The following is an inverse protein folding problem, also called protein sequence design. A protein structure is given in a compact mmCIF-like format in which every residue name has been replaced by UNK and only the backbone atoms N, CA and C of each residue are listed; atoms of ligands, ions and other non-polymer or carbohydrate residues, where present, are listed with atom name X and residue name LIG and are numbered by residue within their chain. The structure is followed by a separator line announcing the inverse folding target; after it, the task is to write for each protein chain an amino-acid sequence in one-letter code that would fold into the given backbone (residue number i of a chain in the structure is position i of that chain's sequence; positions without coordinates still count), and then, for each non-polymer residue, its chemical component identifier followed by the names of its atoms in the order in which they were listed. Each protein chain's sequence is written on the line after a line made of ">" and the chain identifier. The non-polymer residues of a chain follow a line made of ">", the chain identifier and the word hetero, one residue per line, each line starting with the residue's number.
data_IF_326473557509
#
_entry.id   IF_326473557509
#
_cell.length_a   1.000
_cell.length_b   1.000
_cell.length_c   1.000
_cell.angle_alpha   90.00
_cell.angle_beta   90.00
_cell.angle_gamma   90.00
#
_symmetry.space_group_name_H-M   'P 1'
#
loop_
_entity.id
_entity.type
_entity.pdbx_description
1 polymer ?
#
# COMPACT_ATOMS: atom_id res chain seq x y z
N UNK A 1 -51.27 16.15 -39.84
CA UNK A 1 -50.61 14.92 -38.42
C UNK A 1 -49.58 14.47 -38.58
N UNK A 2 -48.41 14.96 -38.18
CA UNK A 2 -47.04 14.52 -38.53
C UNK A 2 -46.22 15.60 -36.97
N UNK A 3 -47.06 15.95 -36.01
CA UNK A 3 -45.93 16.86 -34.88
C UNK A 3 -46.15 16.48 -33.84
N UNK A 4 -46.85 15.13 -33.42
CA UNK A 4 -46.95 14.64 -32.12
C UNK A 4 -46.11 13.31 -31.24
N UNK A 5 -45.95 12.96 -32.60
CA UNK A 5 -45.62 11.80 -32.70
C UNK A 5 -43.91 11.13 -32.74
N UNK A 6 -43.08 12.72 -32.80
CA UNK A 6 -41.46 12.46 -33.06
C UNK A 6 -41.30 12.61 -31.67
N UNK A 7 -41.77 13.51 -30.76
CA UNK A 7 -41.63 13.96 -29.42
C UNK A 7 -42.15 12.67 -28.34
N UNK A 8 -42.36 11.82 -28.52
CA UNK A 8 -42.50 10.27 -27.87
C UNK A 8 -41.59 9.70 -28.10
N UNK A 9 -40.35 9.68 -29.03
CA UNK A 9 -39.44 8.70 -29.87
C UNK A 9 -38.23 9.36 -28.83
N UNK A 10 -38.17 10.56 -28.95
CA UNK A 10 -36.44 11.35 -28.44
C UNK A 10 -36.58 11.48 -26.59
N UNK A 11 -37.86 11.35 -26.52
CA UNK A 11 -37.85 11.56 -24.75
C UNK A 11 -37.47 10.06 -24.01
N UNK A 12 -38.38 8.69 -24.91
CA UNK A 12 -38.37 7.39 -24.37
C UNK A 12 -37.11 6.93 -24.93
N UNK A 13 -35.92 7.81 -25.54
CA UNK A 13 -34.50 6.95 -25.99
C UNK A 13 -33.67 7.98 -24.85
N UNK A 14 -33.92 9.32 -24.47
CA UNK A 14 -33.15 9.77 -23.56
C UNK A 14 -33.41 9.05 -22.07
N UNK A 15 -34.75 9.33 -22.02
CA UNK A 15 -35.23 8.05 -19.93
C UNK A 15 -34.38 6.45 -20.79
N UNK A 16 -34.39 5.73 -21.07
CA UNK A 16 -33.51 4.57 -21.56
C UNK A 16 -32.11 4.96 -21.18
N UNK A 17 -31.38 6.10 -21.66
CA UNK A 17 -29.99 5.99 -21.35
C UNK A 17 -29.62 7.06 -20.03
N UNK A 18 -30.52 7.51 -19.30
CA UNK A 18 -30.84 8.06 -17.87
C UNK A 18 -31.03 7.00 -16.89
N UNK A 19 -31.82 5.99 -16.97
CA UNK A 19 -31.91 4.49 -16.44
C UNK A 19 -30.70 3.64 -16.19
N UNK A 20 -29.38 3.74 -17.01
CA UNK A 20 -28.12 3.11 -16.71
C UNK A 20 -26.88 3.91 -16.24
N UNK A 21 -27.10 5.30 -15.37
CA UNK A 21 -26.72 5.46 -14.36
C UNK A 21 -26.95 4.65 -13.27
N UNK A 22 -26.27 3.58 -13.17
CA UNK A 22 -26.25 2.60 -11.78
C UNK A 22 -26.53 3.83 -11.05
N UNK A 23 -27.60 3.60 -9.99
CA UNK A 23 -27.67 4.00 -9.13
C UNK A 23 -27.20 2.91 -8.18
N UNK A 24 -26.45 3.37 -7.83
CA UNK A 24 -25.56 2.80 -6.94
C UNK A 24 -25.93 3.18 -6.03
N UNK A 25 -26.58 1.18 -5.04
CA UNK A 25 -26.73 1.62 -3.50
C UNK A 25 -25.99 2.42 -2.67
N UNK A 26 -26.16 3.42 -2.37
CA UNK A 26 -25.94 4.13 -1.28
C UNK A 26 -25.49 3.26 -0.15
N UNK A 27 -26.10 2.04 0.43
CA UNK A 27 -26.04 1.09 1.24
C UNK A 27 -25.10 -0.13 0.81
N UNK A 28 -23.95 0.09 0.25
CA UNK A 28 -23.05 -0.91 0.00
C UNK A 28 -22.44 -0.80 1.07
N UNK A 29 -22.51 -1.95 2.17
CA UNK A 29 -21.75 -2.14 3.50
C UNK A 29 -19.97 -2.18 3.26
N UNK A 30 -19.41 -2.51 2.46
CA UNK A 30 -18.09 -2.86 1.96
C UNK A 30 -17.27 -1.20 2.06
N UNK A 31 -18.51 -0.16 0.91
CA UNK A 31 -18.01 0.87 0.37
C UNK A 31 -18.16 2.03 1.90
N UNK A 32 -18.84 1.52 2.96
CA UNK A 32 -19.17 2.65 3.96
C UNK A 32 -17.93 2.07 4.94
N UNK A 33 -17.93 0.76 5.08
CA UNK A 33 -16.86 0.18 5.75
C UNK A 33 -15.32 0.89 5.18
N UNK A 34 -15.34 0.47 3.87
CA UNK A 34 -13.88 1.56 3.56
C UNK A 34 -13.37 2.90 3.50
N UNK A 35 -14.53 3.43 3.69
CA UNK A 35 -15.01 5.12 3.83
C UNK A 35 -14.29 5.44 5.23
N UNK A 36 -14.87 4.55 6.52
CA UNK A 36 -14.16 4.60 7.76
C UNK A 36 -13.09 4.04 7.90
N UNK A 37 -12.43 3.10 7.06
CA UNK A 37 -11.28 3.04 7.07
C UNK A 37 -10.59 3.86 6.86
N UNK A 38 -10.63 4.48 5.78
CA UNK A 38 -9.42 5.42 4.90
C UNK A 38 -9.85 6.76 6.25
N UNK A 39 -10.66 6.85 6.56
CA UNK A 39 -11.07 8.17 6.95
C UNK A 39 -9.92 8.05 8.60
N UNK A 40 -9.87 7.06 9.04
CA UNK A 40 -9.32 6.73 10.53
C UNK A 40 -8.00 6.22 10.23
N UNK A 41 -7.75 5.96 9.67
CA UNK A 41 -6.29 4.93 8.73
C UNK A 41 -5.22 5.84 9.65
N UNK A 42 -4.86 7.18 9.22
CA UNK A 42 -3.34 7.74 9.49
C UNK A 42 -3.37 8.00 11.13
N UNK A 43 -4.62 8.04 11.84
CA UNK A 43 -4.51 7.95 12.90
C UNK A 43 -4.59 6.82 13.67
N UNK A 44 -4.85 5.84 13.32
CA UNK A 44 -5.18 4.23 13.72
C UNK A 44 -3.30 3.87 13.82
N UNK A 45 -2.63 4.38 12.36
CA UNK A 45 -1.57 4.03 12.31
C UNK A 45 -0.37 4.87 13.55
N UNK A 46 -1.29 5.99 13.60
CA UNK A 46 -0.28 6.93 14.33
C UNK A 46 0.28 6.06 15.97
N UNK A 47 -1.22 5.95 16.48
CA UNK A 47 -1.79 5.70 17.82
C UNK A 47 -1.20 4.03 17.87
N UNK A 48 -1.40 3.04 17.12
CA UNK A 48 -0.40 2.10 17.07
C UNK A 48 1.10 1.98 16.54
N UNK A 49 1.95 3.08 16.31
CA UNK A 49 2.83 3.20 16.50
C UNK A 49 3.63 3.44 17.88
N UNK A 50 2.73 4.89 18.20
CA UNK A 50 2.97 5.19 19.81
C UNK A 50 3.32 3.95 20.86
N UNK A 51 2.34 3.13 20.52
CA UNK A 51 2.75 1.66 21.47
C UNK A 51 3.63 0.91 21.31
N UNK A 52 3.97 0.36 19.76
CA UNK A 52 4.71 -0.69 19.12
C UNK A 52 5.66 -0.37 18.89
N UNK A 53 6.31 0.74 18.27
CA UNK A 53 7.29 1.46 17.60
C UNK A 53 8.97 0.84 17.96
N UNK A 54 9.04 0.48 19.31
CA UNK A 54 10.17 -0.19 20.05
C UNK A 54 10.49 -1.68 19.32
N UNK A 55 9.26 -2.61 19.56
CA UNK A 55 9.33 -4.21 19.13
C UNK A 55 9.07 -3.60 17.26
N UNK A 56 8.27 -3.22 16.58
CA UNK A 56 8.74 -2.88 15.35
C UNK A 56 10.09 -2.57 15.25
N UNK A 57 10.24 -1.47 15.21
CA UNK A 57 12.05 -1.04 14.62
C UNK A 57 13.17 -1.85 15.37
N UNK A 58 13.08 -2.81 16.28
CA UNK A 58 13.87 -4.10 16.48
C UNK A 58 13.62 -5.35 15.57
N UNK A 59 12.50 -5.60 15.55
CA UNK A 59 12.31 -6.61 14.69
C UNK A 59 12.53 -6.21 12.91
N UNK A 60 12.01 -5.23 13.02
CA UNK A 60 12.79 -4.70 11.38
C UNK A 60 13.87 -4.52 11.01
N UNK A 61 15.07 -4.15 11.80
CA UNK A 61 15.89 -3.82 12.18
C UNK A 61 17.00 -5.40 11.97
N UNK A 62 16.37 -6.72 13.22
CA UNK A 62 16.74 -7.78 12.71
C UNK A 62 16.62 -8.24 12.09
N UNK A 63 15.67 -8.28 10.94
CA UNK A 63 15.41 -8.99 9.64
C UNK A 63 16.13 -8.71 8.42
N UNK A 64 16.93 -7.31 8.91
CA UNK A 64 17.59 -7.09 7.71
C UNK A 64 19.44 -7.90 7.69
N UNK A 65 19.41 -8.67 8.80
CA UNK A 65 20.59 -9.48 9.19
C UNK A 65 19.88 -11.11 9.66
N UNK A 66 19.44 -11.39 9.75
CA UNK A 66 18.99 -12.65 10.78
C UNK A 66 18.21 -13.86 9.48
N UNK A 67 17.81 -13.21 8.17
CA UNK A 67 16.84 -13.63 7.42
C UNK A 67 15.36 -14.26 7.99
N UNK A 68 15.16 -13.82 9.22
CA UNK A 68 13.91 -14.32 10.43
C UNK A 68 12.91 -13.16 9.59
N UNK A 69 12.05 -13.59 8.84
CA UNK A 69 10.77 -12.76 8.55
C UNK A 69 9.92 -13.10 9.73
N UNK A 70 9.62 -14.14 9.90
CA UNK A 70 8.94 -14.59 11.02
C UNK A 70 8.58 -13.90 12.68
N UNK A 71 9.28 -12.99 13.06
CA UNK A 71 9.55 -12.36 13.94
C UNK A 71 8.73 -10.84 13.27
N UNK A 72 9.04 -10.44 12.06
CA UNK A 72 8.41 -9.22 11.27
C UNK A 72 6.89 -10.04 11.42
N UNK A 73 6.64 -11.12 10.59
CA UNK A 73 5.19 -11.05 10.40
C UNK A 73 3.88 -11.70 11.75
N UNK A 74 4.85 -11.58 13.02
CA UNK A 74 4.48 -11.57 14.37
C UNK A 74 3.86 -10.67 14.67
N UNK A 75 4.91 -9.44 14.56
CA UNK A 75 5.02 -8.06 15.54
C UNK A 75 3.52 -7.25 14.28
N UNK A 76 3.45 -7.68 13.01
CA UNK A 76 2.75 -7.17 11.93
C UNK A 76 1.15 -7.80 12.75
N UNK A 77 1.23 -9.05 12.92
CA UNK A 77 -0.29 -9.72 13.63
C UNK A 77 -0.67 -9.03 14.91
N UNK A 78 0.69 -9.11 15.83
CA UNK A 78 -0.13 -8.53 17.36
C UNK A 78 0.07 -7.42 17.48
N UNK A 79 0.40 -6.35 16.49
CA UNK A 79 0.06 -4.77 16.23
C UNK A 79 -1.77 -4.29 15.91
N UNK A 80 -1.72 -5.57 15.28
CA UNK A 80 -3.25 -5.60 14.45
C UNK A 80 -4.72 -5.06 15.33
N UNK A 81 -4.83 -5.90 16.51
CA UNK A 81 -5.78 -5.55 17.25
C UNK A 81 -5.90 -3.91 18.25
N UNK A 82 -4.65 -3.29 17.96
CA UNK A 82 -4.60 -2.06 18.56
C UNK A 82 -5.28 -1.05 17.33
N UNK A 83 -4.90 -1.34 15.92
CA UNK A 83 -5.25 -0.38 14.78
C UNK A 83 -6.51 -0.37 14.48
N UNK A 84 -7.23 -1.75 14.48
CA UNK A 84 -8.54 -2.43 14.51
C UNK A 84 -9.19 -1.48 15.21
N UNK A 85 -8.93 -1.80 16.75
CA UNK A 85 -9.85 -1.23 17.70
C UNK A 85 -10.13 0.51 17.97
N UNK A 86 -8.90 1.26 17.28
CA UNK A 86 -8.75 2.71 17.13
C UNK A 86 -9.43 3.23 15.98
N UNK A 87 -10.04 2.01 15.54
CA UNK A 87 -11.12 2.54 14.21
C UNK A 87 -12.66 2.29 14.34
N UNK A 88 -12.61 1.26 14.99
CA UNK A 88 -14.00 1.03 15.65
C UNK A 88 -14.40 1.75 16.59
N UNK A 89 -13.48 2.25 17.75
CA UNK A 89 -14.03 3.05 18.63
C UNK A 89 -14.07 4.62 18.49
N UNK A 90 -13.27 4.70 17.57
CA UNK A 90 -13.85 6.56 16.08
C UNK A 90 -15.36 6.38 15.83
N UNK A 91 -15.38 5.21 14.50
CA UNK A 91 -16.46 4.78 14.01
C UNK A 91 -17.77 5.08 15.24
N UNK A 92 -17.42 4.34 16.55
CA UNK A 92 -19.07 4.52 17.55
C UNK A 92 -18.80 5.75 17.74
N UNK A 93 -17.60 6.21 18.38
CA UNK A 93 -18.24 7.38 18.75
C UNK A 93 -18.70 8.82 17.74
N UNK A 94 -18.32 8.44 16.53
CA UNK A 94 -18.68 9.45 15.50
C UNK A 94 -20.51 9.19 14.92
N UNK A 95 -20.90 8.11 15.19
CA UNK A 95 -21.69 7.41 15.50
C UNK A 95 -22.12 6.96 14.05
N UNK A 96 -20.90 6.36 12.94
CA UNK A 96 -20.65 6.06 11.78
C UNK A 96 -20.99 4.52 11.56
N UNK A 97 -20.58 3.68 12.51
CA UNK A 97 -20.82 2.48 12.99
C UNK A 97 -22.21 2.14 13.14
N UNK A 98 -23.35 1.51 13.00
CA UNK A 98 -25.08 1.59 13.51
C UNK A 98 -25.37 -0.30 13.82
N UNK A 99 -24.31 -0.84 13.33
CA UNK A 99 -24.81 -2.48 14.20
C UNK A 99 -23.77 -3.37 14.02
N UNK A 100 -23.67 -4.70 14.63
CA UNK A 100 -22.40 -5.23 14.85
C UNK A 100 -22.45 -6.33 13.50
N UNK A 101 -23.59 -6.48 12.41
CA UNK A 101 -22.69 -6.67 11.25
C UNK A 101 -21.94 -5.89 10.62
N UNK A 102 -21.84 -4.34 10.48
CA UNK A 102 -21.03 -3.52 10.02
C UNK A 102 -20.13 -3.21 10.75
N UNK A 103 -19.57 -3.79 11.92
CA UNK A 103 -18.27 -4.07 12.87
C UNK A 103 -17.38 -5.05 12.13
N UNK A 104 -17.93 -6.72 11.25
CA UNK A 104 -17.43 -7.31 10.95
C UNK A 104 -17.01 -7.18 9.74
N UNK A 105 -17.82 -6.46 8.96
CA UNK A 105 -17.06 -5.96 7.57
C UNK A 105 -15.79 -4.93 7.85
N UNK A 106 -16.46 -4.10 8.66
CA UNK A 106 -15.12 -2.93 9.19
C UNK A 106 -13.24 -3.39 9.59
N UNK A 107 -13.61 -4.51 10.57
CA UNK A 107 -12.88 -5.57 10.76
C UNK A 107 -12.07 -6.10 9.03
N UNK A 108 -12.84 -6.54 8.24
CA UNK A 108 -11.81 -6.88 7.00
C UNK A 108 -11.28 -5.50 6.34
N UNK A 109 -11.84 -4.80 6.30
CA UNK A 109 -11.19 -3.35 5.66
C UNK A 109 -10.21 -2.72 6.60
N UNK A 110 -10.32 -3.01 7.30
CA UNK A 110 -8.98 -2.54 8.32
C UNK A 110 -8.04 -3.46 8.18
N UNK A 111 -8.31 -4.98 8.61
CA UNK A 111 -7.45 -5.84 7.78
C UNK A 111 -6.13 -6.12 6.67
N UNK A 112 -7.38 -5.39 5.75
CA UNK A 112 -6.78 -4.98 4.21
C UNK A 112 -6.05 -4.02 4.39
N UNK A 113 -6.10 -2.82 4.54
CA UNK A 113 -5.21 -1.79 4.31
C UNK A 113 -4.70 -1.83 5.42
N UNK A 114 -4.30 -2.54 6.56
CA UNK A 114 -3.47 -2.75 7.64
C UNK A 114 -2.03 -3.24 7.02
N UNK A 115 -2.73 -4.53 6.50
CA UNK A 115 -1.72 -5.84 6.19
C UNK A 115 -0.91 -4.55 4.72
N UNK A 116 -1.35 -4.40 4.00
CA UNK A 116 -1.13 -3.67 2.90
C UNK A 116 -0.22 -2.59 3.30
N UNK A 117 -0.42 -1.65 4.34
CA UNK A 117 0.79 -0.57 5.02
C UNK A 117 2.03 -1.36 5.54
N UNK A 118 1.53 -1.72 6.41
CA UNK A 118 2.53 -2.97 7.31
C UNK A 118 3.98 -3.56 6.36
N UNK A 119 3.05 -4.48 5.32
CA UNK A 119 3.64 -5.47 4.38
C UNK A 119 4.97 -4.74 3.66
N UNK A 120 4.13 -3.80 3.01
CA UNK A 120 5.32 -2.92 2.30
C UNK A 120 6.39 -1.85 3.24
N UNK A 121 5.78 -1.34 4.05
CA UNK A 121 6.38 -1.04 5.24
C UNK A 121 7.56 -1.32 5.73
N UNK A 122 7.03 -2.48 6.30
CA UNK A 122 8.15 -3.76 6.51
C UNK A 122 9.19 -4.09 5.35
N UNK A 123 8.83 -4.57 4.12
CA UNK A 123 9.64 -4.52 3.20
C UNK A 123 10.32 -3.43 2.89
N UNK A 124 10.19 -2.10 2.77
CA UNK A 124 10.63 -1.40 1.97
C UNK A 124 12.34 -0.84 3.32
N UNK A 125 11.51 -1.21 4.82
CA UNK A 125 12.94 -0.30 5.62
C UNK A 125 13.94 -1.58 5.62
N UNK A 126 13.40 -3.52 5.60
CA UNK A 126 14.61 -3.70 5.33
C UNK A 126 15.31 -4.11 3.90
N UNK A 127 14.62 -3.38 2.80
CA UNK A 127 15.48 -3.25 1.72
C UNK A 127 16.30 -2.31 1.86
N UNK A 128 15.92 -1.11 2.39
CA UNK A 128 17.31 0.15 2.82
C UNK A 128 18.07 -0.41 3.91
N UNK A 129 17.72 -0.77 5.02
CA UNK A 129 18.99 -1.40 5.57
C UNK A 129 19.87 -2.64 4.85
N UNK A 130 19.50 -3.34 4.16
CA UNK A 130 20.13 -4.07 3.37
C UNK A 130 20.82 -3.43 2.51
N UNK A 131 20.59 -2.69 1.62
CA UNK A 131 21.52 -1.47 0.33
C UNK A 131 22.51 -1.42 1.67
N UNK A 132 22.10 -0.48 2.82
CA UNK A 132 23.32 0.29 3.47
C UNK A 132 24.41 -0.92 3.83
N UNK A 133 24.03 -2.00 4.00
CA UNK A 133 25.09 -2.84 4.73
C UNK A 133 26.10 -3.39 3.27
N UNK A 134 25.33 -3.08 2.01
CA UNK A 134 26.35 -3.41 0.93
C UNK A 134 26.86 -2.11 0.86
N UNK A 135 26.53 -1.13 1.22
CA UNK A 135 27.41 -0.06 0.74
C UNK A 135 28.48 0.46 1.73
N UNK A 136 27.91 -0.20 2.88
CA UNK A 136 28.86 0.58 4.29
C UNK A 136 29.22 -0.82 4.91
N UNK A 137 29.87 -1.39 4.45
CA UNK A 137 30.17 -2.64 5.17
C UNK A 137 30.92 -2.81 6.61
N UNK A 138 31.60 -1.73 6.55
CA UNK A 138 32.88 -1.03 8.21
C UNK A 138 31.38 -0.97 9.41
N UNK A 139 29.91 -0.81 8.82
CA UNK A 139 29.53 -0.54 10.27
C UNK A 139 28.42 -2.27 10.40
N UNK A 140 28.75 -3.41 9.57
CA UNK A 140 27.88 -4.18 9.22
C UNK A 140 27.55 -5.23 10.82
N UNK A 141 28.94 -5.61 11.28
CA UNK A 141 29.08 -6.15 12.05
C UNK A 141 28.56 -5.46 13.55
N UNK A 142 28.49 -4.18 13.57
CA UNK A 142 27.99 -3.52 14.85
C UNK A 142 26.34 -3.47 14.45
N UNK A 143 25.94 -3.02 13.17
CA UNK A 143 24.52 -2.58 13.09
C UNK A 143 23.53 -4.07 13.31
N UNK A 144 24.62 -5.56 12.96
CA UNK A 144 23.83 -6.39 13.14
C UNK A 144 24.11 -7.41 14.56
N UNK A 145 24.97 -6.51 15.35
CA UNK A 145 25.13 -7.43 16.77
C UNK A 145 23.87 -6.35 17.53
N UNK A 146 23.99 -4.71 17.18
CA UNK A 146 22.73 -4.34 17.57
C UNK A 146 21.91 -4.34 17.30
N UNK A 147 21.15 -5.05 16.66
CA UNK A 147 19.93 -5.43 15.25
C UNK A 147 19.39 -6.72 16.31
N UNK A 148 20.48 -7.75 16.87
CA UNK A 148 20.31 -8.72 17.38
C UNK A 148 19.64 -8.44 18.70
N UNK A 149 20.63 -7.87 19.43
CA UNK A 149 20.68 -7.26 20.85
C UNK A 149 19.20 -6.42 21.14
N UNK A 150 18.90 -5.76 20.34
CA UNK A 150 17.37 -5.06 20.27
C UNK A 150 16.17 -6.02 20.08
N UNK A 151 16.36 -6.84 19.19
CA UNK A 151 15.28 -8.21 19.06
C UNK A 151 15.10 -9.10 20.42
N UNK A 152 15.91 -8.89 20.62
CA UNK A 152 16.21 -9.92 22.36
C UNK A 152 15.46 -8.92 23.39
N UNK A 153 15.83 -7.98 23.45
CA UNK A 153 15.21 -6.69 23.90
C UNK A 153 13.73 -6.56 24.35
N UNK A 154 13.48 -6.29 22.95
CA UNK A 154 11.74 -6.44 22.50
C UNK A 154 11.46 -7.33 21.47
N UNK A 155 11.05 -8.95 22.28
CA UNK A 155 10.67 -9.50 21.35
C UNK A 155 9.48 -9.61 20.43
N UNK A 156 9.18 -9.86 19.73
CA UNK A 156 7.73 -9.99 18.69
C UNK A 156 6.86 -11.33 19.23
N UNK A 157 5.57 -10.98 20.02
CA UNK A 157 4.92 -11.51 20.54
C UNK A 157 4.39 -12.51 19.12
N UNK A 158 4.11 -13.45 19.30
CA UNK A 158 3.44 -14.89 18.50
C UNK A 158 2.19 -14.67 18.52
N UNK A 159 1.62 -13.80 18.13
CA UNK A 159 -0.20 -14.05 18.09
C UNK A 159 -0.36 -14.34 16.30
N UNK A 160 -1.72 -14.87 15.97
CA UNK A 160 -2.19 -14.83 14.96
C UNK A 160 -2.77 -14.02 14.45
N UNK A 161 -3.00 -13.17 13.07
CA UNK A 161 -3.84 -12.39 12.73
C UNK A 161 -5.27 -12.89 12.81
N UNK A 162 -6.13 -12.06 13.44
CA UNK A 162 -7.58 -12.31 13.82
C UNK A 162 -8.06 -12.62 12.53
N UNK A 163 -8.89 -13.72 12.51
CA UNK A 163 -9.16 -14.20 10.88
C UNK A 163 -10.14 -13.24 10.46
N UNK A 164 -10.23 -13.77 9.06
CA UNK A 164 -11.07 -12.57 8.19
C UNK A 164 -12.78 -13.38 8.72
N UNK A 165 -13.37 -12.37 8.96
CA UNK A 165 -14.74 -12.18 9.25
C UNK A 165 -15.28 -13.01 8.04
N UNK A 166 -16.33 -14.06 8.02
CA UNK A 166 -17.24 -14.29 7.11
C UNK A 166 -18.70 -13.91 6.95
N UNK A 167 -19.19 -12.99 6.48
CA UNK A 167 -20.16 -12.78 6.90
C UNK A 167 -21.20 -13.39 5.90
N UNK A 168 -22.02 -14.21 6.27
CA UNK A 168 -23.03 -15.44 5.35
C UNK A 168 -23.93 -14.63 4.96
N UNK A 169 -24.53 -13.84 6.27
CA UNK A 169 -25.77 -12.71 5.47
C UNK A 169 -25.89 -12.13 4.61
N UNK A 170 -24.77 -11.65 4.12
CA UNK A 170 -24.20 -10.35 2.97
C UNK A 170 -23.85 -11.03 1.49
N UNK A 171 -24.03 -12.12 1.47
CA UNK A 171 -23.74 -13.10 0.21
C UNK A 171 -25.31 -12.23 -0.46
N UNK A 172 -26.11 -11.05 -0.88
CA UNK A 172 -26.61 -10.53 -1.69
C UNK A 172 -25.80 -10.05 -3.24
N UNK A 173 -26.09 -10.88 -4.03
CA UNK A 173 -26.09 -11.19 -5.65
C UNK A 173 -25.30 -9.85 -6.24
N UNK A 174 -25.94 -8.62 -5.39
CA UNK A 174 -25.26 -7.65 -5.96
C UNK A 174 -23.82 -7.29 -5.40
N UNK A 175 -23.27 -7.65 -4.11
CA UNK A 175 -21.77 -7.30 -3.48
C UNK A 175 -20.98 -7.84 -4.05
N UNK A 176 -21.70 -9.10 -4.75
CA UNK A 176 -20.33 -10.09 -4.47
C UNK A 176 -19.37 -9.82 -5.77
N UNK A 177 -19.47 -8.72 -6.55
CA UNK A 177 -18.24 -8.52 -7.35
C UNK A 177 -17.41 -7.90 -6.55
N UNK A 178 -17.75 -6.46 -5.82
CA UNK A 178 -17.00 -6.01 -4.58
C UNK A 178 -15.97 -7.06 -3.48
N UNK A 179 -17.04 -7.50 -3.20
CA UNK A 179 -16.24 -9.06 -1.99
C UNK A 179 -14.92 -9.42 -3.17
N UNK A 180 -15.47 -10.31 -4.20
CA UNK A 180 -14.18 -10.67 -5.30
C UNK A 180 -12.92 -9.49 -5.53
N UNK A 181 -13.30 -8.31 -5.60
CA UNK A 181 -12.81 -7.55 -5.70
C UNK A 181 -11.18 -7.00 -4.87
N UNK A 182 -11.92 -6.93 -3.62
CA UNK A 182 -11.30 -6.56 -2.72
C UNK A 182 -10.35 -7.69 -2.13
N UNK A 183 -11.02 -9.51 -1.74
CA UNK A 183 -10.37 -10.42 -1.82
C UNK A 183 -8.70 -10.28 -2.77
N UNK A 184 -9.08 -10.21 -4.35
CA UNK A 184 -8.34 -10.43 -5.45
C UNK A 184 -7.50 -9.33 -5.07
N UNK A 185 -7.78 -8.27 -4.23
CA UNK A 185 -6.86 -7.15 -4.11
C UNK A 185 -5.85 -7.72 -2.86
N UNK A 186 -6.36 -7.91 -2.23
CA UNK A 186 -5.27 -8.50 -0.54
C UNK A 186 -4.49 -9.54 -0.96
N UNK A 187 -5.40 -10.37 -1.77
CA UNK A 187 -4.24 -11.54 -2.48
C UNK A 187 -3.07 -11.27 -2.99
N UNK A 188 -3.38 -10.23 -3.97
CA UNK A 188 -1.94 -10.69 -5.59
C UNK A 188 -1.52 -9.37 -5.27
N UNK A 189 -2.07 -7.75 -4.60
CA UNK A 189 -1.60 -6.70 -4.34
C UNK A 189 -0.08 -6.34 -4.08
N UNK A 190 0.39 -7.25 -2.67
CA UNK A 190 1.69 -6.98 -2.81
C UNK A 190 2.65 -7.57 -3.44
N UNK A 191 2.92 -8.53 -3.90
CA UNK A 191 3.53 -9.65 -4.68
C UNK A 191 3.74 -8.62 -5.89
N UNK A 192 2.53 -8.10 -6.72
CA UNK A 192 2.20 -6.97 -7.78
C UNK A 192 2.79 -5.74 -7.99
N UNK A 193 2.75 -5.66 -6.85
CA UNK A 193 2.99 -3.88 -6.24
C UNK A 193 4.83 -4.15 -5.96
N UNK A 194 5.20 -4.96 -5.59
CA UNK A 194 6.50 -5.10 -5.74
C UNK A 194 7.39 -5.65 -6.88
N UNK A 195 6.55 -6.26 -7.48
CA UNK A 195 7.12 -6.40 -9.34
C UNK A 195 6.89 -5.63 -9.93
N UNK A 196 6.08 -4.60 -10.01
CA UNK A 196 5.46 -2.99 -10.70
C UNK A 196 7.11 -2.40 -10.57
N UNK A 197 7.26 -2.33 -9.02
CA UNK A 197 8.04 -1.51 -8.58
C UNK A 197 9.70 -1.53 -9.02
N UNK A 198 10.05 -2.93 -8.99
CA UNK A 198 11.30 -3.84 -8.89
C UNK A 198 11.87 -2.37 -10.71
N UNK A 199 11.44 -2.75 -11.96
CA UNK A 199 12.22 -1.72 -12.84
C UNK A 199 12.51 -0.07 -12.69
N UNK A 200 11.73 -0.31 -11.59
CA UNK A 200 11.49 1.49 -11.10
C UNK A 200 12.06 2.13 -10.34
N UNK A 201 12.52 1.39 -9.49
CA UNK A 201 13.14 0.87 -8.31
C UNK A 201 14.23 2.39 -7.62
N UNK A 202 15.10 2.71 -8.95
CA UNK A 202 15.97 3.97 -9.00
C UNK A 202 15.26 5.13 -8.58
N UNK A 203 13.94 4.94 -9.78
CA UNK A 203 13.14 6.69 -10.06
C UNK A 203 12.87 6.98 -8.43
N UNK A 204 11.97 5.55 -7.92
CA UNK A 204 11.11 6.18 -6.78
C UNK A 204 11.99 6.20 -5.34
N UNK A 205 13.36 5.22 -5.05
CA UNK A 205 14.57 6.17 -4.35
C UNK A 205 14.89 7.34 -4.15
N UNK A 206 15.28 7.63 -5.73
CA UNK A 206 15.65 8.83 -6.01
C UNK A 206 14.72 9.95 -5.72
N UNK A 207 13.13 9.87 -6.03
CA UNK A 207 11.97 10.38 -5.52
C UNK A 207 12.03 10.59 -3.83
N UNK A 208 12.11 9.67 -2.95
CA UNK A 208 12.48 9.71 -1.93
C UNK A 208 13.76 10.50 -1.03
N UNK A 209 14.85 10.49 -2.06
CA UNK A 209 15.89 10.99 -1.81
C UNK A 209 15.66 13.14 -2.07
N UNK A 210 14.81 13.12 -3.22
CA UNK A 210 14.75 14.77 -3.65
C UNK A 210 13.43 14.91 -2.59
N UNK A 211 12.50 14.30 -1.74
CA UNK A 211 11.60 14.65 -0.97
C UNK A 211 12.65 14.92 0.80
N UNK A 212 13.56 14.52 0.86
CA UNK A 212 14.49 14.72 2.13
C UNK A 212 15.15 15.63 1.93
N UNK A 213 15.63 16.05 0.77
CA UNK A 213 16.31 16.79 0.12
C UNK A 213 15.61 18.56 0.34
N UNK A 214 14.24 18.13 0.16
CA UNK A 214 13.37 19.59 -0.31
C UNK A 214 13.68 20.02 -1.96
N UNK A 215 13.99 18.74 -2.91
CA UNK A 215 14.68 19.83 -4.31
C UNK A 215 13.07 19.07 -4.91
N UNK A 216 12.70 20.49 -5.25
CA UNK A 216 10.75 20.49 -5.53
C UNK A 216 11.23 20.23 -7.06
N UNK A 217 11.86 20.29 -7.58
CA UNK A 217 12.18 20.50 -9.34
C UNK A 217 12.09 18.90 -9.44
N UNK A 218 13.12 18.03 -8.89
CA UNK A 218 13.29 16.39 -8.89
C UNK A 218 12.14 16.11 -8.35
N UNK A 219 11.36 15.76 -7.36
CA UNK A 219 10.28 15.16 -6.96
C UNK A 219 9.19 15.65 -7.63
N UNK A 220 8.87 16.97 -8.31
CA UNK A 220 7.94 17.11 -9.80
C UNK A 220 8.33 16.07 -11.01
N UNK A 221 9.87 15.98 -11.07
CA UNK A 221 10.25 14.95 -12.26
C UNK A 221 10.07 13.98 -12.11
N UNK A 222 10.81 13.20 -10.94
CA UNK A 222 10.33 11.76 -10.59
C UNK A 222 8.55 11.32 -10.65
N UNK A 223 8.04 12.00 -9.93
CA UNK A 223 6.60 11.89 -9.82
C UNK A 223 5.58 11.61 -11.32
N UNK A 224 6.45 12.26 -12.04
CA UNK A 224 5.82 12.42 -13.58
C UNK A 224 5.54 10.85 -14.18
N UNK A 225 6.49 10.10 -13.23
CA UNK A 225 6.86 8.69 -13.66
C UNK A 225 5.99 7.90 -12.38
N UNK A 226 6.67 8.13 -11.21
CA UNK A 226 6.52 6.87 -10.23
C UNK A 226 4.85 7.56 -9.71
N UNK A 227 4.22 7.95 -10.08
CA UNK A 227 2.47 8.75 -10.02
C UNK A 227 1.83 8.74 -11.06
N UNK A 228 2.31 8.61 -12.19
CA UNK A 228 1.58 8.64 -13.54
C UNK A 228 0.34 7.39 -14.17
N UNK A 229 -0.62 8.24 -14.87
CA UNK A 229 -1.44 7.23 -15.16
C UNK A 229 -0.67 5.42 -15.20
N UNK A 230 0.57 5.69 -16.35
CA UNK A 230 0.53 4.67 -17.04
C UNK A 230 1.21 3.47 -16.14
N UNK A 231 2.19 4.02 -15.39
CA UNK A 231 2.46 3.51 -14.17
C UNK A 231 1.92 2.96 -12.90
N UNK A 232 0.33 3.60 -12.79
CA UNK A 232 -0.17 2.94 -12.14
C UNK A 232 -1.35 2.17 -12.79
N UNK A 233 -1.51 1.89 -14.14
CA UNK A 233 -1.90 0.75 -14.83
C UNK A 233 -0.91 -0.64 -14.96
N UNK A 234 0.48 -0.21 -15.20
CA UNK A 234 1.64 -1.39 -14.73
C UNK A 234 1.02 -2.59 -13.36
N UNK A 235 0.35 -1.93 -12.14
CA UNK A 235 -0.21 -2.28 -11.18
C UNK A 235 -1.61 -3.34 -11.63
N UNK A 236 -2.39 -3.30 -12.04
CA UNK A 236 -3.20 -4.11 -12.93
C UNK A 236 -3.12 -5.06 -13.28
N UNK A 237 -1.83 -5.02 -14.72
CA UNK A 237 -0.92 -5.87 -15.82
C UNK A 237 -0.49 -6.98 -14.22
N UNK A 238 -0.22 -6.61 -13.75
CA UNK A 238 0.82 -7.56 -12.63
C UNK A 238 -0.44 -7.94 -11.89
N UNK A 239 -1.11 -7.95 -11.22
CA UNK A 239 -2.84 -7.82 -10.50
C UNK A 239 -3.06 -9.23 -11.12
N UNK A 240 -3.14 -8.82 -12.39
CA UNK A 240 -4.12 -10.22 -13.52
C UNK A 240 -3.15 -11.18 -13.51
N UNK A 241 -1.51 -11.04 -14.64
CA UNK A 241 -0.90 -12.14 -14.51
C UNK A 241 -0.28 -12.67 -13.20
N UNK A 242 -0.52 -12.26 -12.18
CA UNK A 242 -0.68 -12.88 -10.49
C UNK A 242 -2.02 -13.99 -10.48
N UNK A 243 -3.27 -13.52 -10.51
CA UNK A 243 -4.12 -14.49 -10.45
C UNK A 243 -4.37 -15.39 -11.44
N UNK A 244 -3.79 -15.05 -13.16
CA UNK A 244 -4.08 -16.17 -13.92
C UNK A 244 -2.89 -17.10 -13.49
N UNK A 245 -1.75 -16.80 -13.60
CA UNK A 245 -0.65 -17.67 -13.00
C UNK A 245 -1.39 -18.62 -11.80
N UNK A 246 -1.82 -18.32 -10.78
CA UNK A 246 -2.58 -19.27 -9.42
C UNK A 246 -3.63 -20.00 -9.92
N UNK A 247 -4.59 -19.14 -10.91
CA UNK A 247 -6.21 -19.85 -11.55
C UNK A 247 -6.15 -20.41 -12.71
N UNK A 248 -4.99 -20.86 -13.16
CA UNK A 248 -5.35 -20.76 -14.66
C UNK A 248 -6.24 -20.22 -15.87
N UNK A 249 -6.94 -19.03 -15.59
CA UNK A 249 -7.62 -18.71 -16.00
C UNK A 249 -7.82 -17.19 -16.18
N UNK A 250 -8.38 -16.70 -16.70
CA UNK A 250 -7.80 -14.78 -17.01
C UNK A 250 -8.89 -14.38 -16.01
N UNK A 251 -8.42 -13.14 -15.21
CA UNK A 251 -9.18 -12.03 -14.00
C UNK A 251 -9.85 -11.40 -14.97
N UNK A 252 -11.64 -12.16 -14.46
CA UNK A 252 -12.67 -11.11 -14.99
C UNK A 252 -12.75 -9.86 -14.98
N UNK A 253 -13.30 -9.32 -15.76
CA UNK A 253 -13.12 -7.73 -15.68
C UNK A 253 -14.59 -7.30 -14.91
N UNK A 254 -13.47 -6.28 -14.06
CA UNK A 254 -14.81 -5.93 -12.87
C UNK A 254 -14.57 -4.51 -12.33
N UNK A 255 -15.69 -3.61 -12.67
CA UNK A 255 -15.73 -2.21 -12.51
C UNK A 255 -15.04 -1.67 -11.10
N UNK A 256 -14.68 -1.92 -10.20
CA UNK A 256 -14.11 -1.69 -8.59
C UNK A 256 -13.07 -2.39 -8.48
N UNK A 257 -12.50 -3.28 -9.22
CA UNK A 257 -11.10 -3.76 -8.82
C UNK A 257 -9.77 -2.67 -9.10
N UNK A 258 -10.20 -2.01 -9.88
CA UNK A 258 -8.85 -1.00 -10.30
C UNK A 258 -9.00 0.38 -9.16
N UNK A 259 -10.50 0.73 -8.72
CA UNK A 259 -10.27 1.72 -7.50
C UNK A 259 -10.16 1.07 -6.29
N UNK A 260 -10.47 0.16 -5.88
CA UNK A 260 -9.22 -0.76 -4.48
C UNK A 260 -7.96 -0.79 -4.95
N UNK A 261 -7.57 -1.20 -6.06
CA UNK A 261 -5.89 -1.19 -6.26
C UNK A 261 -5.09 -0.03 -6.10
N UNK A 262 -6.05 1.19 -6.79
CA UNK A 262 -5.53 2.60 -7.07
C UNK A 262 -5.26 2.87 -5.43
N UNK A 263 -6.20 2.50 -4.59
CA UNK A 263 -6.09 3.39 -3.50
C UNK A 263 -5.17 2.50 -2.52
N UNK A 264 -5.28 1.22 -2.72
CA UNK A 264 -4.28 0.09 -1.70
C UNK A 264 -2.54 0.69 -2.49
N UNK A 265 -2.71 1.31 -3.33
CA UNK A 265 -1.36 1.27 -4.10
C UNK A 265 -0.92 2.87 -3.99
N UNK A 266 -1.61 3.87 -3.71
CA UNK A 266 -1.77 4.88 -2.90
C UNK A 266 -0.66 4.98 -1.32
N UNK A 267 -1.53 4.06 -0.56
CA UNK A 267 -1.07 3.81 0.79
C UNK A 267 -0.07 2.59 0.70
N UNK A 268 0.58 2.03 -0.15
CA UNK A 268 1.57 1.16 -0.30
C UNK A 268 3.19 2.29 -0.63
N UNK A 269 2.65 3.00 -1.67
CA UNK A 269 3.67 4.13 -1.62
C UNK A 269 4.32 5.03 -0.75
N UNK A 270 3.22 5.76 -0.19
CA UNK A 270 3.32 6.12 0.78
C UNK A 270 4.03 4.99 2.01
N UNK A 271 3.67 4.35 2.44
CA UNK A 271 4.49 3.20 3.77
C UNK A 271 5.89 2.75 3.14
N UNK A 272 5.82 2.90 1.52
CA UNK A 272 7.32 2.58 1.33
C UNK A 272 8.46 3.54 1.37
N UNK A 273 7.62 4.78 0.97
CA UNK A 273 8.54 6.25 1.12
C UNK A 273 8.94 6.24 2.44
N UNK A 274 7.87 6.17 3.47
CA UNK A 274 8.29 5.99 5.04
C UNK A 274 8.81 5.51 5.52
N UNK A 275 8.81 4.09 5.33
CA UNK A 275 9.83 3.33 5.72
C UNK A 275 11.21 3.48 5.18
N UNK A 276 11.40 3.93 4.33
CA UNK A 276 12.89 4.23 3.74
C UNK A 276 13.23 5.38 4.13
N UNK A 277 12.35 6.79 4.42
CA UNK A 277 12.88 7.94 5.78
C UNK A 277 13.06 7.25 7.07
N UNK A 278 12.56 6.35 7.28
CA UNK A 278 12.50 5.91 9.25
C UNK A 278 14.07 5.04 9.29
N UNK A 279 14.15 4.47 7.82
CA UNK A 279 15.56 3.51 8.23
C UNK A 279 16.54 4.30 8.14
N UNK A 280 16.39 5.06 6.93
CA UNK A 280 17.75 6.44 7.00
C UNK A 280 17.61 7.07 8.26
N UNK A 281 16.73 7.91 8.84
CA UNK A 281 16.85 8.62 10.28
C UNK A 281 17.44 7.89 11.03
N UNK A 282 17.16 6.24 11.46
CA UNK A 282 17.56 5.33 12.54
C UNK A 282 18.84 5.06 12.53
N UNK A 283 19.38 5.15 11.12
CA UNK A 283 20.92 4.78 10.93
C UNK A 283 21.75 6.08 10.83
N UNK A 284 21.26 7.30 11.00
CA UNK A 284 21.62 8.71 11.14
C UNK A 284 21.79 8.85 12.83
N UNK A 285 20.72 7.79 13.58
CA UNK A 285 20.89 8.18 15.15
C UNK A 285 22.06 7.22 15.55
N UNK A 286 21.96 6.67 15.23
CA UNK A 286 22.83 5.23 15.37
C UNK A 286 24.19 5.25 14.80
N UNK A 287 24.65 6.06 13.63
CA UNK A 287 25.73 6.30 13.22
C UNK A 287 25.95 7.51 12.30
N UNK A 288 26.54 8.84 12.87
CA UNK A 288 26.32 9.78 13.14
C UNK A 288 27.30 10.50 12.67
N UNK A 289 28.17 9.76 11.77
CA UNK A 289 29.21 9.73 11.08
C UNK A 289 29.32 9.32 9.66
N UNK A 290 28.35 8.35 9.83
CA UNK A 290 28.27 8.18 7.93
C UNK A 290 27.03 9.20 7.48
N UNK A 291 26.37 9.89 8.43
CA UNK A 291 25.42 10.76 7.67
C UNK A 291 26.20 11.90 6.49
N UNK A 292 26.96 12.62 6.29
CA UNK A 292 27.71 12.92 5.55
C UNK A 292 27.83 12.51 4.10
N UNK A 293 28.31 10.66 4.34
CA UNK A 293 28.31 10.22 2.84
C UNK A 293 27.03 9.95 2.57
N UNK A 294 25.98 9.80 3.58
CA UNK A 294 24.33 8.88 2.69
C UNK A 294 24.25 10.31 2.30
N UNK A 295 24.16 11.52 2.98
CA UNK A 295 23.61 12.99 2.64
C UNK A 295 24.29 12.88 0.90
N UNK A 296 25.32 13.06 0.72
CA UNK A 296 25.88 12.66 -0.55
C UNK A 296 25.94 12.32 -1.35
N UNK A 297 25.73 10.83 -1.09
CA UNK A 297 25.47 10.12 -1.77
C UNK A 297 23.79 10.23 -2.79
N UNK A 298 22.81 10.75 -1.42
CA UNK A 298 21.37 11.16 -2.34
C UNK A 298 21.12 12.36 -3.20
N UNK A 299 22.01 13.09 -2.59
CA UNK A 299 22.34 14.03 -3.82
C UNK A 299 23.21 13.79 -5.33
N UNK A 300 24.10 13.02 -5.09
CA UNK A 300 24.52 12.34 -6.43
C UNK A 300 23.68 11.54 -7.22
N UNK A 301 22.96 10.82 -6.29
CA UNK A 301 21.99 9.85 -6.91
C UNK A 301 20.98 10.42 -7.35
N UNK A 302 20.47 11.35 -7.12
CA UNK A 302 19.13 12.37 -7.60
C UNK A 302 19.49 12.92 -8.75
N UNK A 303 20.58 13.92 -8.80
CA UNK A 303 21.12 13.81 -10.36
C UNK A 303 21.53 13.13 -11.46
N UNK A 304 21.89 11.91 -11.20
CA UNK A 304 22.38 10.73 -11.83
C UNK A 304 20.75 10.08 -12.43
N UNK A 305 19.91 10.20 -11.44
CA UNK A 305 18.63 9.72 -12.18
C UNK A 305 17.78 11.16 -12.74
N UNK A 306 17.99 12.12 -12.87
CA UNK A 306 17.44 13.25 -13.61
C UNK A 306 18.27 13.18 -15.13
N UNK A 307 19.32 12.83 -14.93
CA UNK A 307 20.03 12.80 -16.45
C UNK A 307 19.66 11.47 -17.25
N UNK A 308 18.84 10.23 -16.22
CA UNK A 308 18.84 9.26 -17.53
C UNK A 308 16.51 9.35 -17.41
N UNK A 309 16.56 10.53 -17.30
CA UNK A 309 14.72 10.26 -16.68
C UNK A 309 14.47 9.98 -17.86
N UNK A 310 14.79 10.87 -19.13
CA UNK A 310 14.23 10.23 -20.57
C UNK A 310 14.28 8.62 -20.86
N UNK A 311 15.28 7.89 -20.49
CA UNK A 311 15.47 6.76 -20.55
C UNK A 311 14.17 6.30 -20.15
N UNK A 312 14.30 6.46 -18.49
CA UNK A 312 13.48 5.66 -17.55
C UNK A 312 11.48 6.00 -18.35
N UNK A 313 11.28 7.76 -18.79
CA UNK A 313 9.88 7.52 -19.75
C UNK A 313 9.58 6.55 -20.80
N UNK A 314 10.77 6.18 -21.48
CA UNK A 314 10.76 5.44 -22.59
C UNK A 314 10.61 3.89 -22.21
N UNK A 315 11.35 3.44 -20.99
CA UNK A 315 11.07 2.29 -20.51
C UNK A 315 9.45 2.30 -19.55
N UNK A 316 8.79 3.28 -19.23
CA UNK A 316 7.69 2.97 -18.52
C UNK A 316 6.57 2.82 -19.31
N UNK A 317 7.16 3.95 -20.91
CA UNK A 317 6.35 3.64 -22.22
C UNK A 317 5.98 1.90 -23.22
N UNK A 318 7.18 1.56 -22.98
CA UNK A 318 7.56 0.18 -23.45
C UNK A 318 6.78 -1.00 -23.30
N UNK A 319 6.71 -0.52 -21.52
CA UNK A 319 6.19 -1.21 -20.46
C UNK A 319 4.50 -1.24 -20.63
N UNK A 320 3.94 -0.20 -20.52
CA UNK A 320 2.41 0.25 -21.03
C UNK A 320 2.15 -0.66 -22.21
N UNK A 321 3.09 -0.61 -23.09
CA UNK A 321 2.43 -0.70 -24.62
C UNK A 321 3.25 -1.99 -24.68
N UNK A 322 3.51 -3.10 -24.26
CA UNK A 322 3.51 -4.37 -23.92
C UNK A 322 2.97 -5.00 -23.67
N UNK A 323 1.61 -5.00 -23.61
CA UNK A 323 0.02 -5.52 -22.87
C UNK A 323 -1.24 -5.96 -24.15
#
# INVERSE_FOLDING_TARGET
>A
MLTKKIIHYGAVLIALFTLNVLAEPADNPYRKSLDITKKYLPEAIAAMWQSEYLVWRAQLFNSACSQNQQAVKNTINSSFPLFNQYIIDQAIINKTLTDDSEKLILQNSNKLYYLIFSEVYAFAYKKRLQIIKQYHPEITLDLCTHAKKSSQQYPAYEQAIMPWQTTNQLEVNTWRAELFSMRTVNKYFINAFMTRQKPFANIIDAEIYARIQQDEKAIIAFTDISESYRYGALLMKEIAKAYTKTKGRELPDKLWRPIYAQEASLLASRAYKLATVSALMQLKALYPELSPRIEAHMLSYVKLQLSTLDQDKKRLSKAFNAG
#
